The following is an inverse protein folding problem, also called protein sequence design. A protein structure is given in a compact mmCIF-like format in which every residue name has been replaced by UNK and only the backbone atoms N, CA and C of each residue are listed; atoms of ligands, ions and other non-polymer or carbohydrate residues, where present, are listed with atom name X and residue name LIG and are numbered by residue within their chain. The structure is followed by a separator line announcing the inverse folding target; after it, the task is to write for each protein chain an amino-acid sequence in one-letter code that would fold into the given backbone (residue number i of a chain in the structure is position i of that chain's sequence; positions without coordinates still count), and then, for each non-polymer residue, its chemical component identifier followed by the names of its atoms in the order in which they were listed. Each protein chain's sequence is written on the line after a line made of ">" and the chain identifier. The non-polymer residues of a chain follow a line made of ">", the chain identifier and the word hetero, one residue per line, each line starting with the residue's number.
data_IF_692080216058
#
_entry.id   IF_692080216058
#
_cell.length_a   1.000
_cell.length_b   1.000
_cell.length_c   1.000
_cell.angle_alpha   90.00
_cell.angle_beta   90.00
_cell.angle_gamma   90.00
#
_symmetry.space_group_name_H-M   'P 1'
#
loop_
_entity.id
_entity.type
_entity.pdbx_description
1 polymer ?
#
# COMPACT_ATOMS: atom_id res chain seq x y z
N UNK A 1 -9.33 -13.65 -19.08
CA UNK A 1 -8.87 -15.36 -18.81
C UNK A 1 -7.11 -14.95 -18.16
N UNK A 2 -7.01 -15.64 -16.84
CA UNK A 2 -5.69 -15.60 -16.38
C UNK A 2 -4.87 -16.12 -16.95
N UNK A 3 -3.37 -15.29 -17.14
CA UNK A 3 -2.42 -16.11 -17.48
C UNK A 3 -2.03 -17.35 -17.48
N UNK A 4 -1.66 -18.82 -18.08
CA UNK A 4 -1.66 -19.87 -17.52
C UNK A 4 -0.09 -20.01 -16.46
N UNK A 5 0.44 -21.27 -15.83
CA UNK A 5 1.47 -21.24 -14.89
C UNK A 5 2.92 -20.90 -15.90
N UNK A 6 3.45 -19.33 -15.62
CA UNK A 6 4.56 -19.37 -16.11
C UNK A 6 6.20 -20.23 -15.25
N UNK A 7 6.44 -20.83 -15.92
CA UNK A 7 7.41 -21.95 -15.43
C UNK A 7 8.45 -21.44 -14.47
N UNK A 8 8.89 -19.91 -14.83
CA UNK A 8 9.80 -19.44 -13.89
C UNK A 8 9.23 -18.17 -13.54
N UNK A 9 8.23 -18.22 -13.50
CA UNK A 9 7.78 -16.81 -12.01
C UNK A 9 7.30 -17.92 -10.92
N UNK A 10 8.02 -17.44 -9.70
CA UNK A 10 8.12 -17.57 -8.33
C UNK A 10 6.85 -16.52 -7.84
N UNK A 11 5.70 -16.73 -8.04
CA UNK A 11 4.75 -15.52 -7.54
C UNK A 11 4.90 -15.60 -5.76
N UNK A 12 5.72 -14.48 -5.26
CA UNK A 12 5.53 -14.14 -3.65
C UNK A 12 3.70 -14.10 -3.45
N UNK A 13 3.02 -14.85 -2.59
CA UNK A 13 1.41 -15.29 -2.85
C UNK A 13 0.99 -14.31 -1.02
N UNK A 14 2.11 -14.13 -0.09
CA UNK A 14 1.93 -13.44 0.92
C UNK A 14 2.21 -11.86 1.09
N UNK A 15 1.47 -10.95 1.32
CA UNK A 15 1.30 -9.92 1.90
C UNK A 15 -0.17 -9.14 1.53
N UNK A 16 0.55 -7.69 2.15
CA UNK A 16 -1.02 -7.20 2.46
C UNK A 16 -0.97 -6.06 3.26
N UNK A 17 -2.04 -5.02 3.12
CA UNK A 17 -2.26 -3.55 3.82
C UNK A 17 -3.05 -3.50 4.76
N UNK A 18 -2.81 -2.90 5.60
CA UNK A 18 -4.32 -2.30 6.57
C UNK A 18 -3.91 -0.74 6.63
N UNK A 19 -5.34 -0.57 6.42
CA UNK A 19 -5.41 1.28 7.02
C UNK A 19 -6.18 1.56 8.11
N UNK A 20 -5.81 1.96 9.28
CA UNK A 20 -7.09 2.78 10.31
C UNK A 20 -7.25 4.17 9.91
N UNK A 21 -7.95 4.72 9.68
CA UNK A 21 -8.68 5.88 10.00
C UNK A 21 -9.50 6.65 11.40
N UNK A 22 -8.90 6.99 11.70
CA UNK A 22 -9.50 7.69 13.12
C UNK A 22 -10.37 9.07 13.29
N UNK A 23 -11.49 9.16 13.33
CA UNK A 23 -11.42 10.68 13.97
C UNK A 23 -11.09 11.02 14.89
N UNK A 24 -10.43 12.36 14.90
CA UNK A 24 -9.53 13.08 16.18
C UNK A 24 -10.16 14.34 16.62
N UNK A 25 -10.80 15.07 15.49
CA UNK A 25 -11.59 16.71 15.64
C UNK A 25 -12.26 16.33 14.35
N UNK A 26 -13.22 17.44 14.67
CA UNK A 26 -14.20 18.00 13.59
C UNK A 26 -13.11 18.57 11.69
N UNK A 27 -12.00 18.27 11.90
CA UNK A 27 -11.21 18.89 11.19
C UNK A 27 -9.65 17.99 10.28
N UNK A 28 -9.82 16.87 11.72
CA UNK A 28 -8.94 15.91 11.65
C UNK A 28 -9.41 14.67 11.84
N UNK A 29 -8.28 13.79 10.56
CA UNK A 29 -8.44 12.41 10.68
C UNK A 29 -6.65 11.54 10.91
N UNK A 30 -6.62 11.11 12.22
CA UNK A 30 -5.44 9.94 12.48
C UNK A 30 -5.36 8.55 11.11
N UNK A 31 -4.63 8.79 10.45
CA UNK A 31 -4.52 7.70 9.16
C UNK A 31 -3.17 6.83 9.50
N UNK A 32 -3.53 5.71 9.68
CA UNK A 32 -2.14 5.14 9.95
C UNK A 32 -2.24 3.65 9.17
N UNK A 33 -1.24 4.20 8.20
CA UNK A 33 -1.07 2.77 7.30
C UNK A 33 0.25 1.96 7.24
N UNK A 34 0.07 0.73 7.15
CA UNK A 34 0.73 -0.63 6.88
C UNK A 34 1.06 -0.91 6.42
N UNK A 35 1.77 -1.98 5.30
CA UNK A 35 2.18 -2.57 4.45
C UNK A 35 3.14 -3.81 4.69
N UNK A 36 2.84 -4.80 4.36
CA UNK A 36 4.37 -5.94 4.19
C UNK A 36 4.10 -7.16 2.93
N UNK A 37 5.19 -7.20 2.75
CA UNK A 37 4.70 -8.40 1.68
C UNK A 37 6.21 -9.49 1.81
N UNK A 38 6.20 -10.78 1.69
CA UNK A 38 7.50 -11.58 1.60
C UNK A 38 7.99 -11.35 0.69
N UNK A 39 9.22 -11.11 0.75
CA UNK A 39 10.33 -11.10 -0.64
C UNK A 39 11.28 -12.71 -0.81
N UNK A 40 11.37 -12.49 -2.11
CA UNK A 40 12.40 -13.66 -2.26
C UNK A 40 13.91 -13.49 -1.78
N UNK A 41 14.05 -12.63 -2.01
CA UNK A 41 15.78 -12.06 -1.63
C UNK A 41 15.83 -10.50 -1.46
N UNK A 42 16.86 -10.25 -0.56
CA UNK A 42 17.21 -9.02 -0.47
C UNK A 42 16.91 -8.17 -0.88
N UNK A 43 17.02 -8.22 -2.67
CA UNK A 43 17.13 -7.70 -4.04
C UNK A 43 15.89 -7.44 -4.18
N UNK A 44 14.80 -8.30 -4.33
CA UNK A 44 13.17 -8.04 -4.51
C UNK A 44 12.62 -7.54 -3.35
N UNK A 45 13.15 -7.31 -2.01
CA UNK A 45 12.21 -6.33 -0.72
C UNK A 45 13.54 -5.33 -1.54
N UNK A 46 14.34 -4.72 -1.68
CA UNK A 46 14.66 -3.48 -2.38
C UNK A 46 14.08 -2.58 -3.05
N UNK A 47 13.83 -3.30 -4.32
CA UNK A 47 12.70 -3.05 -5.09
C UNK A 47 11.06 -2.79 -4.59
N UNK A 48 10.39 -4.02 -4.18
CA UNK A 48 9.52 -3.60 -2.90
C UNK A 48 9.86 -2.12 -2.13
N UNK A 49 10.10 -2.20 -1.84
CA UNK A 49 10.50 -0.84 -0.54
C UNK A 49 10.20 0.27 -1.64
N UNK A 50 10.69 0.74 -2.95
CA UNK A 50 10.52 1.17 -3.90
C UNK A 50 9.61 1.78 -4.62
N UNK A 51 8.58 0.20 -4.82
CA UNK A 51 6.93 0.78 -5.28
C UNK A 51 6.19 1.08 -4.25
N UNK A 52 6.54 0.70 -2.27
CA UNK A 52 6.19 0.99 -2.06
C UNK A 52 5.72 2.42 -1.19
N UNK A 53 6.56 3.05 -1.74
CA UNK A 53 6.36 4.57 -1.37
C UNK A 53 5.20 5.41 -2.61
N UNK A 54 5.23 4.82 -3.07
CA UNK A 54 3.81 5.16 -4.17
C UNK A 54 2.41 4.65 -4.01
N UNK A 55 2.36 4.15 -3.26
CA UNK A 55 0.75 3.66 -2.15
C UNK A 55 0.61 4.82 -1.29
N UNK A 56 1.26 4.96 -0.04
CA UNK A 56 1.08 6.29 0.26
C UNK A 56 0.84 8.00 -0.37
N UNK A 57 1.46 7.98 -1.77
CA UNK A 57 1.30 9.43 -2.86
C UNK A 57 -0.44 9.20 -2.98
N UNK A 58 -0.55 7.68 -3.82
CA UNK A 58 -1.71 7.60 -4.20
C UNK A 58 -2.88 7.33 -3.55
N UNK A 59 -2.73 7.58 -2.13
CA UNK A 59 -3.82 7.65 -0.89
C UNK A 59 -3.61 9.09 -0.53
N UNK A 60 -2.85 9.79 -0.29
CA UNK A 60 -3.09 11.24 -0.41
C UNK A 60 -3.71 11.94 -1.30
N UNK A 61 -3.61 11.67 -2.59
CA UNK A 61 -3.92 12.09 -3.72
C UNK A 61 -5.46 11.62 -3.85
N UNK A 62 -6.06 10.06 -2.83
CA UNK A 62 -7.24 10.08 -3.22
C UNK A 62 -8.10 10.64 -1.92
N UNK A 63 -7.44 10.43 -0.92
CA UNK A 63 -8.23 10.93 0.40
C UNK A 63 -8.45 13.00 0.19
N UNK A 64 -7.56 13.23 -0.48
CA UNK A 64 -7.47 15.25 -0.26
C UNK A 64 -8.66 15.17 -1.08
N UNK A 65 -9.29 14.72 -2.20
CA UNK A 65 -10.10 15.21 -3.02
C UNK A 65 -11.33 14.72 -2.47
N UNK A 66 -11.61 13.43 -1.60
CA UNK A 66 -12.54 13.30 -1.11
C UNK A 66 -13.74 14.59 0.08
N UNK A 67 -12.18 15.69 0.70
CA UNK A 67 -12.69 16.48 1.74
C UNK A 67 -12.66 15.81 3.25
N UNK A 68 -12.09 15.04 2.85
CA UNK A 68 -12.48 14.05 4.38
C UNK A 68 -11.21 14.68 5.19
N UNK A 69 -10.66 15.48 5.09
CA UNK A 69 -10.08 16.72 5.72
C UNK A 69 -10.69 17.89 5.24
N UNK A 70 -11.09 18.39 5.74
CA UNK A 70 -11.37 20.12 5.78
C UNK A 70 -10.88 21.20 6.10
N UNK A 71 -10.34 21.61 4.85
CA UNK A 71 -8.89 23.30 5.30
C UNK A 71 -10.08 23.87 5.09
#
# INVERSE_FOLDING_TARGET
>A
QAEGEQENVKWVLQGGTYMTITEVDESTIDVVFDQWAECLNEVHGRELYIDWIRFPVGMEQAVSPARLLRF
#
